data_IF_928300445350
#
_entry.id   IF_928300445350
#
_cell.length_a   1.000
_cell.length_b   1.000
_cell.length_c   1.000
_cell.angle_alpha   90.00
_cell.angle_beta   90.00
_cell.angle_gamma   90.00
#
_symmetry.space_group_name_H-M   'P 1'
#
loop_
_entity.id
_entity.type
_entity.pdbx_description
1 polymer ?
#
# COMPACT_ATOMS: atom_id res chain seq x y z
N UNK A 1 0.63 7.11 15.62
CA UNK A 1 -0.58 7.62 15.01
C UNK A 1 -0.75 9.02 14.67
N UNK A 2 -0.59 9.69 15.85
CA UNK A 2 -0.90 11.33 15.68
C UNK A 2 -0.42 12.22 15.12
N UNK A 3 0.74 11.38 14.95
CA UNK A 3 2.47 12.26 14.17
C UNK A 3 1.96 12.33 12.53
N UNK A 4 1.39 11.64 12.50
CA UNK A 4 0.62 11.48 10.89
C UNK A 4 -0.31 11.63 10.24
N UNK A 5 -0.55 12.25 8.70
CA UNK A 5 -1.26 12.79 8.12
C UNK A 5 -2.41 11.87 7.97
N UNK A 6 -3.75 11.74 7.76
CA UNK A 6 -4.79 10.72 7.61
C UNK A 6 -4.44 10.01 6.09
N UNK A 7 -4.07 11.26 5.33
CA UNK A 7 -4.69 10.73 3.89
C UNK A 7 -3.39 11.41 3.29
N UNK A 8 -2.25 10.91 1.97
CA UNK A 8 -2.11 11.33 0.95
C UNK A 8 -2.48 11.67 -0.22
N UNK A 9 -2.58 12.08 -1.08
CA UNK A 9 -3.01 11.37 -2.56
C UNK A 9 -2.53 9.86 -2.89
N UNK A 10 -3.33 9.75 -4.26
CA UNK A 10 -2.94 8.91 -5.00
C UNK A 10 -1.68 9.01 -5.65
N UNK A 11 -0.58 8.26 -5.51
CA UNK A 11 0.78 7.89 -5.94
C UNK A 11 0.91 8.13 -7.59
N UNK A 12 1.42 9.16 -8.49
CA UNK A 12 0.97 9.74 -9.65
C UNK A 12 1.34 8.16 -10.82
N UNK A 13 0.94 7.99 -11.30
CA UNK A 13 0.54 7.29 -12.33
C UNK A 13 0.28 6.02 -12.39
N UNK A 14 -0.75 5.87 -10.81
CA UNK A 14 -1.26 4.98 -10.35
C UNK A 14 -2.28 4.96 -9.67
N UNK A 15 -3.00 4.20 -9.05
CA UNK A 15 -4.68 4.31 -8.40
C UNK A 15 -4.17 4.55 -6.77
N UNK A 16 -2.82 4.08 -6.49
CA UNK A 16 -2.83 3.43 -4.93
C UNK A 16 -3.02 5.09 -4.07
N UNK A 17 -3.68 4.66 -2.81
CA UNK A 17 -3.72 6.04 -1.83
C UNK A 17 -3.06 5.55 -1.06
N UNK A 18 -1.62 5.99 -0.45
CA UNK A 18 -1.48 5.88 1.00
C UNK A 18 -2.23 6.51 2.03
N UNK A 19 -2.56 6.07 2.88
CA UNK A 19 -3.12 5.93 3.92
C UNK A 19 -2.35 5.79 5.55
N UNK A 20 -3.01 6.47 6.63
CA UNK A 20 -2.81 6.01 8.23
C UNK A 20 -4.10 4.64 8.57
N UNK A 21 -3.80 3.97 9.41
CA UNK A 21 -4.71 3.11 9.65
C UNK A 21 -6.04 4.12 10.24
N UNK A 22 -7.10 3.89 9.64
CA UNK A 22 -8.48 4.49 10.09
C UNK A 22 -9.03 3.25 11.47
N UNK A 23 -9.03 4.23 12.39
CA UNK A 23 -9.58 4.18 13.66
C UNK A 23 -11.46 3.56 13.51
N UNK A 24 -12.14 2.45 14.06
CA UNK A 24 -13.38 2.69 14.10
C UNK A 24 -13.80 4.15 15.07
N UNK A 25 -15.37 4.50 14.97
CA UNK A 25 -15.88 5.35 16.29
C UNK A 25 -15.97 5.00 17.53
N UNK A 26 -16.25 4.02 17.44
CA UNK A 26 -16.42 3.05 18.71
C UNK A 26 -15.11 2.75 19.36
N UNK A 27 -13.86 2.98 18.53
CA UNK A 27 -12.54 2.91 19.48
C UNK A 27 -12.15 4.50 19.24
N UNK A 28 -12.64 5.31 19.29
CA UNK A 28 -12.36 6.61 18.55
C UNK A 28 -12.58 7.31 20.39
N UNK A 29 -12.78 6.91 21.36
CA UNK A 29 -12.96 7.79 22.46
C UNK A 29 -11.91 8.64 22.65
N UNK A 30 -10.94 8.03 23.05
CA UNK A 30 -9.32 8.70 23.39
C UNK A 30 -9.04 9.89 22.17
N UNK A 31 -9.30 9.67 21.15
CA UNK A 31 -8.64 10.59 19.79
C UNK A 31 -9.46 11.97 19.54
N UNK A 32 -9.04 12.88 19.67
CA UNK A 32 -9.44 14.25 19.56
C UNK A 32 -10.38 14.36 18.52
N UNK A 33 -11.50 14.94 18.67
CA UNK A 33 -12.40 14.78 17.27
C UNK A 33 -11.61 15.44 15.81
N UNK A 34 -11.04 16.59 15.90
CA UNK A 34 -10.11 16.64 15.11
C UNK A 34 -9.04 16.32 14.29
N UNK A 35 -9.04 15.08 14.68
CA UNK A 35 -7.90 13.85 15.00
C UNK A 35 -8.01 12.46 14.02
N UNK A 36 -9.51 12.27 14.16
CA UNK A 36 -10.09 11.01 14.34
C UNK A 36 -10.08 10.68 12.60
N UNK A 37 -10.21 9.30 12.33
CA UNK A 37 -10.12 9.00 11.23
C UNK A 37 -10.79 7.57 11.02
N UNK A 38 -11.86 7.85 10.21
CA UNK A 38 -12.72 6.38 10.03
C UNK A 38 -12.52 5.91 8.82
N UNK A 39 -13.18 4.65 8.73
CA UNK A 39 -13.45 4.08 7.00
C UNK A 39 -14.82 5.19 6.59
N UNK A 40 -15.48 5.75 7.05
CA UNK A 40 -16.37 6.76 6.82
C UNK A 40 -15.77 7.89 6.26
N UNK A 41 -14.70 8.50 6.85
CA UNK A 41 -14.02 9.57 6.71
C UNK A 41 -13.66 9.21 5.24
N UNK A 42 -12.46 8.11 4.97
CA UNK A 42 -12.12 7.76 3.63
C UNK A 42 -12.89 8.02 2.65
N UNK A 43 -13.71 7.09 2.82
CA UNK A 43 -15.10 7.07 1.44
C UNK A 43 -15.18 8.61 1.22
N UNK A 44 -15.50 9.20 2.40
CA UNK A 44 -16.12 10.71 2.13
C UNK A 44 -15.41 11.68 1.65
N UNK A 45 -13.89 11.82 1.85
CA UNK A 45 -12.16 11.69 0.95
C UNK A 45 -12.28 12.03 -0.13
N UNK A 46 -12.24 10.43 -0.67
CA UNK A 46 -12.10 10.12 -1.90
C UNK A 46 -13.37 10.20 -2.73
N UNK A 47 -14.55 10.34 -2.91
CA UNK A 47 -15.83 10.70 -3.13
C UNK A 47 -15.89 13.24 -3.37
N UNK A 48 -14.84 13.11 -2.44
CA UNK A 48 -15.00 14.55 -2.78
C UNK A 48 -14.07 15.57 -3.75
N UNK A 49 -13.29 13.99 -4.24
CA UNK A 49 -12.50 14.71 -5.09
C UNK A 49 -13.54 13.80 -6.71
N UNK A 50 -14.65 13.22 -6.39
CA UNK A 50 -15.45 12.92 -7.70
C UNK A 50 -14.45 11.37 -8.05
N UNK A 51 -14.14 10.58 -7.00
CA UNK A 51 -13.12 9.21 -7.30
C UNK A 51 -13.95 8.34 -6.39
N UNK A 52 -13.92 7.31 -6.85
CA UNK A 52 -14.71 5.90 -6.20
C UNK A 52 -13.43 5.48 -5.60
N UNK A 53 -13.34 4.97 -4.06
CA UNK A 53 -12.78 4.07 -3.23
C UNK A 53 -13.34 2.54 -3.81
N UNK A 54 -12.57 1.56 -4.47
CA UNK A 54 -13.15 0.38 -4.62
C UNK A 54 -12.47 -0.76 -4.08
N UNK A 55 -11.42 -0.54 -3.55
CA UNK A 55 -10.90 -1.38 -2.75
C UNK A 55 -9.48 -0.83 -1.05
N UNK A 56 -9.54 -1.24 -0.36
CA UNK A 56 -8.65 -1.58 0.90
C UNK A 56 -7.68 -2.45 0.93
N UNK A 57 -6.25 -2.20 0.97
CA UNK A 57 -5.29 -3.13 1.21
C UNK A 57 -4.78 -3.19 2.63
N UNK A 58 -5.10 -3.78 3.54
CA UNK A 58 -4.81 -3.53 5.10
C UNK A 58 -3.19 -4.25 5.41
N UNK A 59 -2.05 -3.65 5.55
CA UNK A 59 -0.84 -4.44 5.57
C UNK A 59 -0.31 -4.25 7.22
N UNK A 60 -1.52 -4.65 8.22
CA UNK A 60 -1.37 -4.66 9.66
C UNK A 60 -1.58 -5.97 9.90
N UNK A 61 -1.03 -6.47 11.02
CA UNK A 61 -0.88 -7.77 11.54
C UNK A 61 -2.00 -8.13 12.58
N UNK A 62 -2.31 -6.87 13.12
CA UNK A 62 -4.00 -7.13 14.08
C UNK A 62 -5.10 -6.71 13.02
N UNK A 63 -5.92 -7.19 13.78
CA UNK A 63 -7.28 -6.86 12.97
C UNK A 63 -8.18 -5.58 13.77
N UNK A 64 -8.18 -4.30 13.42
CA UNK A 64 -8.35 -3.03 13.85
C UNK A 64 -10.23 -3.07 13.78
N UNK A 65 -10.42 -3.47 12.03
CA UNK A 65 -11.64 -3.08 11.95
C UNK A 65 -12.57 -4.09 11.31
N UNK A 66 -13.57 -4.50 11.28
CA UNK A 66 -14.06 -5.17 10.74
C UNK A 66 -14.34 -5.28 8.70
N UNK A 67 -13.89 -5.93 8.18
CA UNK A 67 -14.49 -5.51 6.38
C UNK A 67 -15.55 -5.46 6.12
N UNK A 68 -16.67 -5.88 7.10
CA UNK A 68 -17.94 -5.79 6.48
C UNK A 68 -18.62 -4.32 6.35
N UNK A 69 -17.88 -3.52 6.75
CA UNK A 69 -18.53 -1.83 6.31
C UNK A 69 -18.15 -1.89 5.18
N UNK A 70 -17.01 -2.34 4.60
CA UNK A 70 -16.13 -2.10 3.29
C UNK A 70 -17.46 -2.72 1.93
N UNK A 71 -17.78 -4.05 2.58
CA UNK A 71 -18.37 -4.60 1.94
C UNK A 71 -19.98 -4.79 1.42
N UNK A 72 -20.45 -3.90 2.58
CA UNK A 72 -22.01 -3.47 2.65
C UNK A 72 -21.70 -1.96 1.65
N UNK A 73 -20.46 -1.14 1.43
CA UNK A 73 -20.62 -0.02 0.33
C UNK A 73 -19.72 -0.74 -0.42
N UNK A 74 -19.75 -1.86 -0.94
CA UNK A 74 -19.08 -2.44 -2.27
C UNK A 74 -17.92 -2.27 -3.06
N UNK A 75 -16.89 -2.31 -1.51
CA UNK A 75 -15.34 -1.79 -1.80
C UNK A 75 -14.51 -3.01 -1.30
N UNK A 76 -13.65 -3.67 -1.96
CA UNK A 76 -12.90 -4.77 -1.61
C UNK A 76 -11.85 -4.91 -0.51
N UNK A 77 -11.87 -5.38 0.29
CA UNK A 77 -11.07 -6.22 1.25
C UNK A 77 -9.84 -6.77 1.09
N UNK A 78 -8.59 -6.73 1.68
CA UNK A 78 -7.50 -7.19 1.08
C UNK A 78 -6.49 -7.19 2.59
N UNK A 79 -6.51 -8.16 2.96
CA UNK A 79 -5.48 -8.48 4.46
C UNK A 79 -3.78 -8.94 3.69
N UNK A 80 -3.38 -8.39 4.07
CA UNK A 80 -1.63 -9.27 4.03
C UNK A 80 -1.03 -8.63 4.90
N UNK A 81 -0.67 -9.90 5.77
CA UNK A 81 -0.25 -10.37 7.07
C UNK A 81 1.23 -10.16 7.08
N UNK A 82 1.32 -8.76 7.11
CA UNK A 82 2.92 -8.07 7.07
C UNK A 82 3.41 -8.09 8.37
N UNK A 83 4.82 -9.39 8.97
CA UNK A 83 4.89 -9.22 10.06
C UNK A 83 5.70 -7.68 10.41
N UNK A 84 6.09 -7.55 11.51
CA UNK A 84 6.98 -6.81 12.47
C UNK A 84 8.26 -7.07 12.63
N UNK A 85 9.40 -6.64 12.82
CA UNK A 85 10.72 -6.87 13.73
C UNK A 85 11.30 -8.27 14.01
N UNK A 86 11.56 -9.06 12.91
CA UNK A 86 12.52 -10.06 13.05
C UNK A 86 13.52 -9.38 12.05
N UNK A 87 14.65 -9.00 13.15
CA UNK A 87 16.13 -8.80 12.95
C UNK A 87 16.71 -10.26 12.74
N UNK A 88 17.11 -10.96 12.04
CA UNK A 88 17.54 -11.74 11.72
C UNK A 88 18.96 -11.89 12.54
N UNK A 89 19.13 -12.95 13.63
CA UNK A 89 20.65 -13.07 13.95
C UNK A 89 21.27 -14.16 13.69
N UNK A 90 21.10 -14.87 12.53
CA UNK A 90 20.75 -15.78 11.52
C UNK A 90 21.02 -15.81 10.08
N UNK A 91 21.89 -16.30 9.49
CA UNK A 91 21.80 -16.55 7.78
C UNK A 91 20.62 -16.58 7.14
N UNK A 92 20.13 -17.67 7.57
CA UNK A 92 18.84 -18.86 7.72
C UNK A 92 17.77 -17.88 7.46
N UNK A 93 17.73 -17.23 8.94
CA UNK A 93 16.69 -16.54 9.17
C UNK A 93 16.22 -15.27 8.27
N UNK A 94 17.70 -14.81 7.30
CA UNK A 94 17.54 -13.57 6.66
C UNK A 94 16.86 -14.13 4.96
N UNK A 95 17.04 -15.47 4.80
CA UNK A 95 17.11 -15.99 3.63
C UNK A 95 14.76 -16.42 3.85
N UNK A 96 14.26 -16.36 4.95
CA UNK A 96 13.25 -16.77 5.19
C UNK A 96 12.40 -15.33 5.37
N UNK A 97 13.10 -14.14 5.52
CA UNK A 97 12.88 -12.47 5.60
C UNK A 97 12.63 -12.20 4.24
N UNK A 98 13.48 -12.89 3.41
CA UNK A 98 13.57 -11.91 2.10
C UNK A 98 12.67 -13.04 0.99
N UNK A 99 12.02 -13.94 1.33
CA UNK A 99 10.88 -15.22 0.63
C UNK A 99 9.96 -14.61 1.27
N UNK A 100 9.35 -14.18 2.30
CA UNK A 100 8.43 -13.78 2.88
C UNK A 100 7.81 -12.21 2.37
N UNK A 101 8.93 -11.24 2.44
CA UNK A 101 9.17 -9.89 1.47
C UNK A 101 8.35 -10.02 0.21
N UNK A 102 9.39 -11.37 -0.56
CA UNK A 102 8.92 -11.26 -2.05
C UNK A 102 7.01 -11.98 -2.16
N UNK A 103 7.37 -12.73 -1.23
CA UNK A 103 5.48 -13.19 -0.80
C UNK A 103 4.50 -12.33 -1.19
N UNK A 104 4.85 -11.25 0.36
CA UNK A 104 3.66 -10.17 0.60
C UNK A 104 3.96 -9.16 -0.87
N UNK A 105 4.52 -9.15 -1.83
CA UNK A 105 4.38 -8.08 -2.35
C UNK A 105 3.94 -9.12 -3.74
N UNK A 106 4.56 -10.04 -4.07
CA UNK A 106 3.22 -11.08 -5.35
C UNK A 106 2.08 -10.70 -4.73
N UNK A 107 1.79 -11.13 -3.57
CA UNK A 107 0.44 -10.81 -2.89
C UNK A 107 -0.26 -9.42 -3.18
N UNK A 108 0.15 -8.68 -3.14
CA UNK A 108 0.10 -7.40 -3.01
C UNK A 108 -0.17 -6.86 -4.63
N UNK A 109 1.03 -7.14 -5.75
CA UNK A 109 0.62 -6.97 -7.03
C UNK A 109 -0.51 -7.77 -7.58
N UNK A 110 -0.82 -8.85 -7.26
CA UNK A 110 -1.86 -9.52 -7.71
C UNK A 110 -3.38 -9.17 -7.31
N UNK A 111 -3.26 -8.47 -5.84
CA UNK A 111 -4.45 -7.71 -5.47
C UNK A 111 -4.44 -6.34 -6.21
N UNK A 112 -3.85 -5.73 -6.44
CA UNK A 112 -3.64 -4.09 -6.94
C UNK A 112 -3.79 -4.89 -8.88
N UNK A 113 -3.56 -5.82 -9.30
CA UNK A 113 -3.61 -5.72 -10.79
C UNK A 113 -5.36 -6.45 -11.03
N UNK A 114 -5.89 -7.65 -9.89
CA UNK A 114 -7.20 -7.56 -10.01
C UNK A 114 -8.04 -6.12 -9.96
N UNK A 115 -8.09 -5.61 -8.76
CA UNK A 115 -8.51 -4.42 -8.76
C UNK A 115 -8.55 -3.67 -9.74
N UNK A 116 -7.26 -3.58 -10.75
CA UNK A 116 -7.39 -2.91 -11.47
C UNK A 116 -8.08 -3.14 -13.14
N UNK A 117 -8.33 -4.49 -13.17
CA UNK A 117 -9.05 -5.34 -13.95
C UNK A 117 -10.65 -5.05 -13.67
N UNK A 118 -11.00 -5.11 -12.96
CA UNK A 118 -12.55 -4.87 -12.14
C UNK A 118 -12.89 -3.89 -12.11
N UNK A 119 -12.01 -2.77 -11.71
CA UNK A 119 -12.79 -1.07 -11.64
C UNK A 119 -11.78 -0.31 -12.15
N UNK A 120 -11.55 0.34 -13.32
CA UNK A 120 -10.23 0.69 -14.00
C UNK A 120 -9.87 2.05 -13.59
N UNK A 121 -11.08 2.90 -12.85
CA UNK A 121 -11.23 3.88 -12.29
C UNK A 121 -10.91 4.34 -10.93
N UNK A 122 -11.27 3.02 -10.49
CA UNK A 122 -11.13 2.88 -8.86
C UNK A 122 -9.92 3.36 -8.21
N UNK A 123 -9.90 3.78 -6.98
CA UNK A 123 -8.72 4.11 -6.31
C UNK A 123 -8.52 2.99 -5.01
N UNK A 124 -7.37 2.56 -4.79
CA UNK A 124 -7.09 1.66 -4.08
C UNK A 124 -6.59 2.12 -2.83
N UNK A 125 -6.86 1.86 -1.17
CA UNK A 125 -6.34 2.58 -0.27
C UNK A 125 -5.53 1.35 0.14
N UNK A 126 -4.32 2.47 0.71
CA UNK A 126 -3.17 1.11 0.64
C UNK A 126 -2.38 1.66 2.52
N UNK A 127 -2.68 0.73 3.38
CA UNK A 127 -2.13 0.97 5.11
C UNK A 127 -1.69 0.28 5.70
N UNK A 128 -0.54 0.88 6.88
CA UNK A 128 -0.43 -0.28 7.92
C UNK A 128 -0.58 0.59 8.99
N UNK A 129 -0.17 0.90 9.99
CA UNK A 129 -0.64 1.56 11.27
C UNK A 129 -0.13 2.83 10.78
N UNK A 130 0.62 3.40 10.70
CA UNK A 130 1.42 4.63 10.28
C UNK A 130 1.14 5.33 8.76
N UNK A 131 0.98 4.37 7.37
CA UNK A 131 1.05 4.28 6.53
C UNK A 131 2.28 5.05 5.53
N UNK A 132 3.15 4.47 6.55
CA UNK A 132 4.54 5.32 6.33
C UNK A 132 5.73 4.10 5.41
N UNK A 133 6.00 3.22 5.88
CA UNK A 133 6.91 2.29 6.22
C UNK A 133 6.54 0.96 5.37
N UNK A 134 5.61 0.07 5.92
CA UNK A 134 5.13 -0.81 4.98
C UNK A 134 4.47 -0.16 3.64
N UNK A 135 3.69 0.22 3.68
CA UNK A 135 2.63 1.13 2.66
C UNK A 135 3.64 1.68 1.60
N UNK A 136 4.74 2.22 2.14
CA UNK A 136 5.77 3.11 1.21
C UNK A 136 6.49 2.04 0.66
N UNK A 137 7.28 0.84 1.62
CA UNK A 137 8.22 -0.10 0.63
C UNK A 137 7.21 -0.85 -0.56
N UNK A 138 6.34 -1.02 0.03
CA UNK A 138 5.33 -2.51 -1.29
C UNK A 138 4.96 -1.12 -2.60
N UNK A 139 4.25 -0.04 -2.32
CA UNK A 139 4.13 1.24 -3.71
C UNK A 139 5.94 1.34 -4.07
N UNK A 140 6.88 1.79 -3.56
CA UNK A 140 7.82 1.86 -4.08
C UNK A 140 8.47 0.58 -4.60
N UNK A 141 8.27 -0.68 -4.09
CA UNK A 141 8.69 -1.79 -5.02
C UNK A 141 7.51 -2.26 -6.34
N UNK A 142 6.45 -1.70 -6.30
CA UNK A 142 5.50 -1.51 -7.47
C UNK A 142 5.73 -0.96 -8.67
N UNK A 143 6.15 0.50 -8.17
CA UNK A 143 6.81 1.77 -9.07
C UNK A 143 8.08 0.58 -9.67
N UNK A 144 8.98 0.15 -8.48
CA UNK A 144 10.38 0.16 -9.51
C UNK A 144 10.09 -1.37 -9.93
N UNK A 145 9.73 -2.85 -9.93
CA UNK A 145 9.42 -3.57 -10.45
C UNK A 145 8.70 -3.85 -11.52
N UNK A 146 7.51 -3.22 -11.14
CA UNK A 146 6.48 -3.41 -12.28
C UNK A 146 6.51 -1.72 -13.33
N UNK A 147 6.77 -0.96 -12.78
CA UNK A 147 6.58 0.56 -13.50
C UNK A 147 7.34 0.56 -14.25
N UNK A 148 8.99 0.30 -13.77
CA UNK A 148 10.29 0.36 -14.21
C UNK A 148 10.84 1.69 -14.09
N UNK A 149 10.52 2.18 -12.66
CA UNK A 149 10.46 3.68 -12.04
C UNK A 149 11.94 3.09 -11.05
N UNK A 150 12.82 4.32 -11.58
CA UNK A 150 13.91 4.67 -10.67
C UNK A 150 13.96 4.17 -9.15
N UNK A 151 14.77 3.72 -8.17
CA UNK A 151 14.56 3.54 -7.04
C UNK A 151 14.33 4.92 -6.12
N UNK A 152 15.41 5.93 -6.61
CA UNK A 152 15.23 7.13 -5.97
C UNK A 152 13.91 7.91 -5.94
N UNK A 153 13.48 7.81 -7.45
CA UNK A 153 12.29 8.64 -7.89
C UNK A 153 11.09 7.81 -7.29
N UNK A 154 11.05 6.55 -6.95
CA UNK A 154 10.15 5.90 -6.92
C UNK A 154 9.38 6.06 -5.05
N UNK A 155 10.90 6.40 -4.29
CA UNK A 155 10.62 6.99 -3.22
C UNK A 155 10.42 8.27 -2.94
N UNK A 156 10.51 9.16 -3.61
CA UNK A 156 9.89 10.40 -3.78
C UNK A 156 8.73 10.71 -4.15
N UNK A 157 8.28 10.02 -5.01
CA UNK A 157 7.07 10.07 -5.61
C UNK A 157 5.96 9.30 -4.60
N UNK A 158 6.57 8.29 -3.88
CA UNK A 158 6.02 8.15 -2.81
C UNK A 158 5.87 8.90 -1.56
N UNK A 159 7.06 9.58 -1.43
CA UNK A 159 7.28 10.53 -0.42
C UNK A 159 5.94 11.71 -0.13
N UNK A 160 6.12 12.40 -1.79
CA UNK A 160 5.31 13.45 -2.00
C UNK A 160 3.63 12.94 -2.03
N UNK A 161 3.55 11.59 -2.36
CA UNK A 161 2.08 11.26 -2.80
C UNK A 161 1.53 11.59 -0.91
N UNK A 162 2.37 10.41 -0.08
CA UNK A 162 2.17 10.46 1.54
C UNK A 162 1.96 11.48 2.11
N UNK A 163 3.02 12.54 1.63
CA UNK A 163 3.04 13.69 2.73
C UNK A 163 4.23 13.35 4.00
N UNK A 164 4.79 12.28 3.69
CA UNK A 164 5.78 11.38 4.66
C UNK A 164 7.01 10.16 4.20
N UNK A 165 8.28 10.81 4.58
CA UNK A 165 9.29 9.67 3.62
C UNK A 165 9.09 8.23 4.36
N UNK A 166 9.21 7.27 3.86
CA UNK A 166 10.04 5.82 4.53
C UNK A 166 11.27 6.06 5.12
N UNK A 167 10.46 6.12 6.38
CA UNK A 167 11.89 5.78 7.46
C UNK A 167 12.74 5.15 7.82
N UNK A 168 12.52 3.35 7.66
CA UNK A 168 13.07 2.64 8.26
C UNK A 168 14.16 2.53 6.97
N UNK A 169 15.41 2.78 7.58
CA UNK A 169 16.62 2.70 6.53
C UNK A 169 16.87 1.18 5.73
N UNK A 170 16.22 -0.16 6.78
CA UNK A 170 16.71 -1.26 5.86
C UNK A 170 16.05 -1.57 5.02
N UNK A 171 14.48 -0.76 5.03
CA UNK A 171 13.40 -0.67 3.57
C UNK A 171 14.23 0.10 2.87
N UNK A 172 14.54 1.19 3.14
CA UNK A 172 15.36 2.48 2.14
C UNK A 172 16.31 2.28 1.47
N UNK A 173 17.60 1.11 1.90
CA UNK A 173 18.60 0.38 1.71
C UNK A 173 18.26 -0.47 0.59
N UNK A 174 17.55 -1.20 1.28
CA UNK A 174 17.24 -2.57 0.00
C UNK A 174 16.53 -2.26 -1.34
N UNK A 175 15.13 -1.01 -1.38
CA UNK A 175 14.68 -0.18 -2.06
C UNK A 175 15.64 0.34 -3.55
N UNK A 176 16.66 1.13 -2.84
CA UNK A 176 17.85 1.96 -3.26
C UNK A 176 18.91 0.93 -4.08
N UNK A 177 18.73 -0.49 -3.66
CA UNK A 177 19.73 -1.36 -3.99
C UNK A 177 19.32 -2.52 -5.01
N UNK A 178 17.90 -2.38 -5.31
CA UNK A 178 17.03 -3.27 -6.00
C UNK A 178 17.16 -2.26 -7.50
N UNK A 179 17.66 -3.91 -8.19
CA UNK A 179 17.70 -3.82 -9.46
C UNK A 179 16.36 -4.11 -10.04
N UNK A 180 16.06 -3.43 -11.33
CA UNK A 180 14.52 -3.46 -12.07
C UNK A 180 14.75 -5.14 -12.64
N UNK A 181 14.09 -6.16 -11.70
CA UNK A 181 14.26 -7.57 -11.86
C UNK A 181 12.93 -8.04 -12.90
N UNK A 182 12.11 -7.33 -13.53
CA UNK A 182 10.73 -7.86 -15.03
C UNK A 182 11.83 -7.64 -15.95
N UNK A 183 11.88 -8.20 -16.52
CA UNK A 183 12.20 -8.52 -18.17
C UNK A 183 10.82 -8.83 -17.86
N UNK A 184 9.32 -7.91 -18.67
CA UNK A 184 8.53 -8.75 -18.87
C UNK A 184 8.57 -8.73 -20.96
N UNK A 185 8.96 -10.57 -21.04
CA UNK A 185 8.28 -11.18 -21.69
C UNK A 185 7.75 -10.29 -23.06
N UNK A 186 7.73 -9.62 -24.04
CA UNK A 186 6.40 -9.02 -24.95
C UNK A 186 5.99 -10.80 -25.40
N UNK A 187 5.07 -10.85 -25.00
CA UNK A 187 3.91 -11.50 -25.80
C UNK A 187 3.31 -10.56 -26.77
N UNK A 188 3.85 -10.32 -27.47
CA UNK A 188 3.41 -9.36 -29.00
C UNK A 188 4.23 -9.97 -29.70
N UNK A 189 3.68 -11.41 -29.86
CA UNK A 189 3.74 -12.02 -31.57
C UNK A 189 2.40 -12.52 -31.18
N UNK A 190 1.16 -11.99 -32.13
CA UNK A 190 -0.01 -12.78 -32.89
C UNK A 190 -0.49 -11.38 -33.21
N UNK A 191 0.19 -10.76 -34.29
CA UNK A 191 -0.73 -9.98 -34.89
C UNK A 191 0.20 -10.07 -36.35
N UNK A 192 -0.10 -10.91 -37.16
CA UNK A 192 0.08 -11.30 -38.73
C UNK A 192 -1.06 -11.88 -38.94
N UNK A 193 -1.63 -11.92 -40.36
CA UNK A 193 -2.28 -12.30 -41.39
C UNK A 193 -2.95 -13.67 -40.75
#
# INVERSE_FOLDING_TARGET
WFDYTSLGVPVKGTRLLPIKLPIPSEKSSNIPFHLRFTLGDLINCVESYNQKLTCVIDLTYANYYSPKFLHDNNISYHKIYVEGHTIPNSKTVEQQVLIKFRIDFYRFINMVNKERKQSPDGIIAVHCTHGVNRTGYLICRYLIDFMNINPKDALREFEWARGHPVERENYVEDLLNSVSKLEVTNVENNRSA
#
